data_IF_160251523652
#
_entry.id   IF_160251523652
#
_cell.length_a   1.000
_cell.length_b   1.000
_cell.length_c   1.000
_cell.angle_alpha   90.00
_cell.angle_beta   90.00
_cell.angle_gamma   90.00
#
_symmetry.space_group_name_H-M   'P 1'
#
loop_
_entity.id
_entity.type
_entity.pdbx_description
1 polymer ?
#
# COMPACT_ATOMS: atom_id res chain seq x y z
N UNK A 1 -13.00 -14.68 -46.90
CA UNK A 1 -13.61 -16.10 -46.99
C UNK A 1 -11.96 -16.58 -45.77
N UNK A 2 -12.78 -16.36 -44.62
CA UNK A 2 -12.03 -17.34 -42.88
C UNK A 2 -12.82 -16.51 -42.25
N UNK A 3 -13.67 -16.85 -41.29
CA UNK A 3 -14.24 -17.02 -40.32
C UNK A 3 -13.56 -16.68 -38.78
N UNK A 4 -13.74 -15.80 -37.95
CA UNK A 4 -13.20 -15.41 -36.72
C UNK A 4 -14.71 -15.89 -35.83
N UNK A 5 -13.98 -16.84 -35.29
CA UNK A 5 -15.07 -17.65 -33.74
C UNK A 5 -14.79 -16.37 -32.92
N UNK A 6 -16.20 -16.03 -32.93
CA UNK A 6 -15.66 -14.88 -31.37
C UNK A 6 -16.61 -15.84 -30.26
N UNK A 7 -16.40 -17.02 -29.18
CA UNK A 7 -17.12 -17.04 -28.46
C UNK A 7 -17.56 -16.17 -27.45
N UNK A 8 -18.93 -15.86 -27.66
CA UNK A 8 -20.47 -14.40 -26.61
C UNK A 8 -20.84 -16.18 -26.07
N UNK A 9 -20.39 -15.71 -24.29
CA UNK A 9 -21.09 -16.39 -23.55
C UNK A 9 -21.95 -15.65 -23.27
N UNK A 10 -23.35 -16.77 -23.29
CA UNK A 10 -24.89 -16.22 -23.05
C UNK A 10 -24.78 -16.30 -21.58
N UNK A 11 -25.07 -14.93 -21.27
CA UNK A 11 -25.82 -14.52 -19.72
C UNK A 11 -27.02 -14.78 -19.90
N UNK A 12 -27.11 -15.74 -19.51
CA UNK A 12 -28.96 -16.61 -18.23
C UNK A 12 -29.47 -15.68 -17.73
N UNK A 13 -30.74 -14.45 -17.96
CA UNK A 13 -31.44 -14.01 -17.08
C UNK A 13 -32.66 -14.95 -17.42
N UNK A 14 -32.76 -15.38 -16.30
CA UNK A 14 -34.13 -16.44 -15.93
C UNK A 14 -34.99 -15.32 -14.97
N UNK A 15 -35.79 -14.67 -15.75
CA UNK A 15 -36.79 -14.33 -15.09
C UNK A 15 -38.10 -15.78 -14.40
N UNK A 16 -37.67 -15.39 -12.93
CA UNK A 16 -38.96 -16.29 -12.46
C UNK A 16 -40.13 -14.97 -12.57
N UNK A 17 -41.31 -15.38 -12.76
CA UNK A 17 -42.35 -15.01 -12.26
C UNK A 17 -42.71 -15.97 -11.28
N UNK A 18 -43.17 -15.17 -10.17
CA UNK A 18 -43.66 -15.77 -8.68
C UNK A 18 -45.19 -15.29 -8.82
N UNK A 19 -46.33 -16.60 -8.86
CA UNK A 19 -47.43 -16.58 -8.72
C UNK A 19 -47.25 -17.55 -7.93
N UNK A 20 -47.19 -17.49 -6.20
CA UNK A 20 -48.23 -18.56 -5.24
C UNK A 20 -48.27 -17.91 -3.64
N UNK A 21 -49.42 -17.78 -3.68
CA UNK A 21 -50.07 -17.13 -2.37
C UNK A 21 -49.78 -18.17 -1.06
N UNK A 22 -49.01 -18.40 -0.49
CA UNK A 22 -49.44 -18.99 0.58
C UNK A 22 -48.36 -18.52 1.76
N UNK A 23 -49.02 -18.76 3.11
CA UNK A 23 -48.69 -17.65 4.55
C UNK A 23 -47.25 -18.21 4.47
N UNK A 24 -45.99 -17.16 4.51
CA UNK A 24 -44.94 -17.29 4.74
C UNK A 24 -44.38 -17.53 6.44
N UNK A 25 -44.07 -18.53 6.68
CA UNK A 25 -43.67 -18.72 8.30
C UNK A 25 -42.04 -17.74 8.40
N UNK A 26 -41.98 -16.67 9.37
CA UNK A 26 -40.43 -16.35 9.14
C UNK A 26 -39.22 -17.45 9.51
N UNK A 27 -38.76 -18.07 8.12
CA UNK A 27 -37.31 -18.70 8.55
C UNK A 27 -36.75 -18.12 9.27
N UNK A 28 -36.40 -18.61 10.63
CA UNK A 28 -35.12 -18.17 10.87
C UNK A 28 -34.14 -18.35 9.88
N UNK A 29 -32.97 -17.05 9.74
CA UNK A 29 -32.05 -16.44 9.10
C UNK A 29 -30.81 -17.99 9.61
N UNK A 30 -30.69 -18.64 8.38
CA UNK A 30 -29.54 -19.63 8.06
C UNK A 30 -28.65 -18.90 8.24
N UNK A 31 -27.76 -19.20 9.30
CA UNK A 31 -26.28 -18.87 9.59
C UNK A 31 -26.12 -19.31 8.05
N UNK A 32 -24.76 -18.55 7.44
CA UNK A 32 -24.09 -19.41 6.58
C UNK A 32 -23.19 -20.29 6.66
N UNK A 33 -23.73 -21.71 6.40
CA UNK A 33 -22.86 -22.85 6.67
C UNK A 33 -21.68 -22.25 5.86
N UNK A 34 -20.42 -22.75 7.11
CA UNK A 34 -19.22 -21.95 6.43
C UNK A 34 -18.87 -22.98 5.47
N UNK A 35 -17.74 -22.88 4.26
CA UNK A 35 -17.61 -24.26 3.88
C UNK A 35 -17.16 -25.39 4.58
N UNK A 36 -17.41 -26.52 3.74
CA UNK A 36 -17.50 -27.53 4.25
C UNK A 36 -16.05 -28.42 3.98
N UNK A 37 -15.03 -27.87 5.18
CA UNK A 37 -13.82 -28.11 5.02
C UNK A 37 -13.55 -30.02 5.07
N UNK A 38 -14.70 -30.63 5.76
CA UNK A 38 -14.03 -32.22 5.77
C UNK A 38 -13.59 -33.33 4.96
N UNK A 39 -13.57 -32.52 4.08
CA UNK A 39 -13.02 -33.75 2.40
C UNK A 39 -12.26 -32.89 1.79
N UNK A 40 -11.27 -31.91 2.05
CA UNK A 40 -10.43 -30.95 1.14
C UNK A 40 -8.64 -31.32 2.00
N UNK A 41 -8.58 -31.75 3.19
CA UNK A 41 -7.58 -31.70 3.78
C UNK A 41 -6.75 -31.97 3.15
N UNK A 42 -5.44 -31.68 2.03
CA UNK A 42 -4.73 -32.43 1.37
C UNK A 42 -3.23 -32.30 2.48
N UNK A 43 -3.39 -31.76 3.19
CA UNK A 43 -2.44 -31.52 4.18
C UNK A 43 -2.62 -31.01 5.54
N UNK A 44 -1.91 -32.33 6.44
CA UNK A 44 -1.91 -31.83 7.73
C UNK A 44 -1.24 -31.05 8.03
N UNK A 45 -1.33 -29.98 8.82
CA UNK A 45 -0.38 -28.72 9.41
C UNK A 45 -0.12 -29.11 11.01
N UNK A 46 0.62 -29.31 12.18
CA UNK A 46 0.69 -29.57 13.33
C UNK A 46 1.47 -28.37 14.18
N UNK A 47 0.66 -27.42 14.93
CA UNK A 47 1.71 -26.67 15.34
C UNK A 47 1.24 -26.93 16.81
N UNK A 48 3.41 -27.16 17.65
CA UNK A 48 3.62 -27.08 19.06
C UNK A 48 3.75 -26.06 19.51
N UNK A 49 2.85 -25.67 20.20
CA UNK A 49 2.60 -24.05 21.47
C UNK A 49 3.83 -23.98 21.99
N UNK A 50 3.96 -25.39 22.42
CA UNK A 50 5.16 -25.72 23.13
C UNK A 50 7.07 -25.54 22.64
N UNK A 51 7.09 -25.53 21.61
CA UNK A 51 8.21 -25.48 20.88
C UNK A 51 8.15 -23.52 20.21
N UNK A 52 9.29 -22.81 20.85
CA UNK A 52 9.62 -21.59 20.35
C UNK A 52 11.03 -21.07 19.67
N UNK A 53 10.93 -20.59 18.46
CA UNK A 53 12.14 -20.19 17.59
C UNK A 53 12.83 -19.02 17.87
N UNK A 54 12.09 -17.83 16.93
CA UNK A 54 12.74 -16.42 16.87
C UNK A 54 11.60 -15.65 17.27
N UNK A 55 12.12 -14.78 17.65
CA UNK A 55 10.57 -13.65 17.92
C UNK A 55 10.31 -13.08 16.56
N UNK A 56 8.75 -13.20 16.70
CA UNK A 56 8.83 -12.38 15.52
C UNK A 56 8.33 -11.09 15.93
N UNK A 57 8.72 -9.56 15.28
CA UNK A 57 8.95 -8.63 15.45
C UNK A 57 7.74 -8.25 15.42
N UNK A 58 6.88 -8.32 13.98
CA UNK A 58 5.19 -8.32 13.97
C UNK A 58 5.37 -8.28 12.81
N UNK A 59 3.70 -7.99 12.43
CA UNK A 59 2.62 -8.47 11.30
C UNK A 59 2.57 -6.85 10.73
N UNK A 60 3.15 -6.72 9.57
CA UNK A 60 2.53 -5.46 8.78
C UNK A 60 1.95 -5.60 7.50
N UNK A 61 2.13 -5.07 6.50
CA UNK A 61 1.52 -4.55 5.60
C UNK A 61 2.18 -2.74 4.54
N UNK A 62 2.61 -2.92 3.41
CA UNK A 62 2.49 -1.41 2.62
C UNK A 62 1.30 -0.50 2.50
N UNK A 63 1.29 0.94 2.42
CA UNK A 63 0.61 1.36 2.11
C UNK A 63 0.51 1.87 0.11
N UNK A 64 1.26 1.12 -0.27
CA UNK A 64 1.41 1.14 -1.47
C UNK A 64 0.15 0.12 -2.21
N UNK A 65 -0.74 0.70 -2.90
CA UNK A 65 -0.82 2.20 -3.59
C UNK A 65 -2.22 2.80 -3.03
N UNK A 66 -3.09 1.82 -2.65
CA UNK A 66 -4.30 2.13 -2.18
C UNK A 66 -4.70 3.05 -0.95
N UNK A 67 -3.96 2.63 0.19
CA UNK A 67 -4.31 3.52 0.89
C UNK A 67 -4.41 5.00 1.37
N UNK A 68 -3.19 5.61 0.35
CA UNK A 68 -2.82 6.90 0.24
C UNK A 68 -4.07 7.14 -0.63
N UNK A 69 -4.77 7.04 -1.49
CA UNK A 69 -5.93 7.13 -2.49
C UNK A 69 -7.25 6.78 -1.59
N UNK A 70 -7.48 6.17 -1.11
CA UNK A 70 -8.82 5.09 0.07
C UNK A 70 -8.94 6.87 1.18
N UNK A 71 -7.96 6.86 1.90
CA UNK A 71 -7.81 7.76 2.83
C UNK A 71 -8.26 8.94 2.61
N UNK A 72 -8.00 10.29 0.98
CA UNK A 72 -8.37 10.61 0.62
C UNK A 72 -9.50 10.59 -0.35
N UNK A 73 -10.08 10.07 -1.27
CA UNK A 73 -10.86 9.89 -1.48
C UNK A 73 -12.91 8.83 -1.27
N UNK A 74 -11.96 7.90 -0.38
CA UNK A 74 -13.26 7.04 0.09
C UNK A 74 -13.94 7.49 1.60
N UNK A 75 -13.91 8.40 1.94
CA UNK A 75 -13.93 9.07 3.06
C UNK A 75 -15.08 8.41 4.34
N UNK A 76 -16.28 7.61 3.57
CA UNK A 76 -17.15 7.35 3.96
C UNK A 76 -17.07 5.96 4.63
N UNK A 77 -15.55 5.60 3.91
CA UNK A 77 -15.41 3.80 4.14
C UNK A 77 -14.15 3.71 5.00
N UNK A 78 -12.75 4.85 4.72
CA UNK A 78 -11.75 4.71 5.35
C UNK A 78 -11.27 4.42 6.69
N UNK A 79 -12.56 4.71 7.62
CA UNK A 79 -12.71 4.38 9.10
C UNK A 79 -12.81 3.17 9.09
N UNK A 80 -13.41 2.45 8.53
CA UNK A 80 -13.90 0.79 8.36
C UNK A 80 -12.77 0.20 8.21
N UNK A 81 -11.75 0.43 6.55
CA UNK A 81 -11.14 -0.18 6.18
C UNK A 81 -9.77 -0.32 7.50
N UNK A 82 -9.43 1.09 7.88
CA UNK A 82 -8.27 1.33 8.96
C UNK A 82 -9.10 -0.16 10.53
N UNK A 83 -9.98 -0.05 10.80
CA UNK A 83 -10.51 -0.87 11.68
C UNK A 83 -10.47 -2.26 11.74
N UNK A 84 -10.51 -2.76 10.17
CA UNK A 84 -10.39 -3.93 9.68
C UNK A 84 -8.47 -4.42 9.53
N UNK A 85 -7.82 -3.42 9.37
CA UNK A 85 -6.36 -3.58 9.07
C UNK A 85 -5.91 -3.51 10.47
N UNK A 86 -5.84 -2.51 11.54
CA UNK A 86 -5.44 -2.33 13.10
C UNK A 86 -5.98 -3.14 13.88
N UNK A 87 -7.21 -2.99 14.09
CA UNK A 87 -7.69 -2.65 15.46
C UNK A 87 -7.44 -5.08 15.83
N UNK A 88 -6.84 -5.03 16.67
CA UNK A 88 -6.64 -6.23 17.62
C UNK A 88 -7.68 -6.81 18.65
N UNK A 89 -8.49 -5.69 18.60
CA UNK A 89 -10.10 -6.07 19.59
C UNK A 89 -10.71 -7.21 19.20
N UNK A 90 -11.23 -8.03 20.31
CA UNK A 90 -12.00 -9.35 19.98
C UNK A 90 -13.14 -8.86 21.14
N UNK A 91 -14.52 -8.80 19.90
CA UNK A 91 -15.83 -8.85 20.29
C UNK A 91 -17.19 -10.02 20.24
N UNK A 92 -17.13 -10.43 21.05
CA UNK A 92 -17.89 -11.73 21.01
C UNK A 92 -17.34 -13.38 20.79
N UNK A 93 -15.87 -13.00 20.89
CA UNK A 93 -15.17 -14.56 20.38
C UNK A 93 -14.82 -13.88 19.01
N UNK A 94 -14.86 -12.59 18.22
CA UNK A 94 -14.86 -12.53 17.00
C UNK A 94 -13.58 -11.43 16.48
N UNK A 95 -12.82 -10.87 16.01
CA UNK A 95 -11.81 -10.08 15.69
C UNK A 95 -12.43 -9.34 14.79
N UNK A 96 -12.39 -7.94 15.52
CA UNK A 96 -12.60 -6.48 15.20
C UNK A 96 -11.97 -6.54 13.32
N UNK A 97 -10.45 -6.66 13.58
CA UNK A 97 -9.61 -6.10 12.45
C UNK A 97 -8.44 -7.78 12.40
N UNK A 98 -7.58 -7.57 11.68
CA UNK A 98 -5.72 -8.37 11.57
C UNK A 98 -5.37 -7.94 12.76
N UNK A 99 -5.42 -6.77 13.11
CA UNK A 99 -4.02 -6.18 14.33
C UNK A 99 -2.86 -6.13 13.98
N UNK A 100 -2.69 -5.59 12.33
CA UNK A 100 -1.41 -5.06 11.60
C UNK A 100 -0.65 -4.36 12.73
N UNK A 101 0.72 -4.75 13.07
CA UNK A 101 1.41 -4.11 14.38
C UNK A 101 2.74 -3.23 13.53
N UNK A 102 2.65 -3.76 12.29
CA UNK A 102 3.63 -2.91 11.62
C UNK A 102 3.11 -1.89 10.11
N UNK A 103 4.09 -0.86 9.76
CA UNK A 103 2.92 -0.30 8.38
C UNK A 103 3.85 -0.01 8.14
N UNK A 104 4.43 0.15 6.41
CA UNK A 104 5.36 0.65 5.46
C UNK A 104 5.01 1.51 4.47
N UNK A 105 5.37 3.11 4.97
CA UNK A 105 4.96 4.43 4.42
C UNK A 105 5.39 4.76 3.23
N UNK A 106 5.19 4.66 2.24
CA UNK A 106 5.46 5.05 1.07
C UNK A 106 5.85 6.81 1.23
N UNK A 107 7.20 7.19 0.48
CA UNK A 107 7.59 8.57 0.38
C UNK A 107 7.76 8.80 -1.21
N UNK A 108 6.76 9.23 -1.41
CA UNK A 108 6.27 9.24 -2.99
C UNK A 108 6.80 10.30 -3.53
N UNK A 109 7.28 10.11 -4.91
CA UNK A 109 8.06 11.05 -5.81
C UNK A 109 7.28 11.83 -6.27
N UNK A 110 5.91 12.60 -6.04
CA UNK A 110 5.60 13.48 -6.54
C UNK A 110 4.60 13.19 -7.52
N UNK A 111 4.59 12.41 -7.92
CA UNK A 111 3.24 11.88 -9.72
C UNK A 111 2.03 12.47 -9.68
N UNK A 112 1.42 12.60 -8.36
CA UNK A 112 0.24 13.24 -8.29
C UNK A 112 0.13 14.55 -8.37
N UNK A 113 0.98 15.18 -8.12
CA UNK A 113 0.74 16.58 -9.25
C UNK A 113 1.19 16.98 -10.06
N UNK A 114 1.74 16.08 -10.58
CA UNK A 114 2.16 15.85 -12.19
C UNK A 114 0.72 15.66 -12.61
N UNK A 115 -0.28 14.75 -12.24
CA UNK A 115 -1.52 14.75 -12.73
C UNK A 115 -1.10 13.46 -14.12
N UNK A 116 -2.04 14.03 -15.02
CA UNK A 116 -1.60 13.12 -16.74
C UNK A 116 -0.48 12.89 -17.18
N UNK A 117 0.17 14.15 -17.12
CA UNK A 117 1.68 14.37 -17.24
C UNK A 117 2.68 13.74 -16.67
N UNK A 118 2.13 13.34 -15.80
CA UNK A 118 3.13 11.60 -15.08
C UNK A 118 3.63 10.65 -15.78
N UNK A 119 2.47 10.30 -16.80
CA UNK A 119 2.47 9.15 -17.73
C UNK A 119 2.24 8.12 -16.88
N UNK A 120 1.71 7.94 -15.61
CA UNK A 120 0.75 6.93 -14.86
C UNK A 120 -0.75 7.01 -15.32
N UNK A 121 -1.31 6.40 -15.92
CA UNK A 121 -2.49 6.37 -15.82
C UNK A 121 -3.13 5.93 -14.57
N UNK A 122 -3.12 5.29 -13.66
CA UNK A 122 -3.88 4.94 -13.02
C UNK A 122 -3.92 5.78 -11.68
N UNK A 123 -4.71 6.52 -11.16
CA UNK A 123 -5.02 8.18 -10.44
C UNK A 123 -4.51 6.98 -9.27
N UNK A 124 -5.03 6.13 -9.19
CA UNK A 124 -4.59 5.32 -7.32
C UNK A 124 -2.88 5.41 -7.24
N UNK A 125 -2.41 5.07 -8.52
CA UNK A 125 -0.77 4.95 -8.26
C UNK A 125 0.11 6.13 -8.51
N UNK A 126 -0.45 7.15 -8.51
CA UNK A 126 -0.39 8.07 -8.32
C UNK A 126 0.11 9.07 -7.01
N UNK A 127 1.92 8.91 -6.54
CA UNK A 127 1.69 9.03 -5.22
C UNK A 127 2.17 11.02 -4.84
N UNK A 128 1.59 11.28 -3.63
CA UNK A 128 1.99 12.96 -3.30
C UNK A 128 3.54 12.62 -2.68
N UNK A 129 4.39 13.67 -2.83
CA UNK A 129 5.19 14.11 -2.12
C UNK A 129 5.60 15.35 -1.34
N UNK A 130 6.00 15.77 -0.04
CA UNK A 130 5.96 16.73 0.72
C UNK A 130 6.90 17.64 -0.29
N UNK A 131 7.61 17.42 -0.79
CA UNK A 131 8.67 18.15 -1.87
C UNK A 131 7.84 18.51 -2.83
N UNK A 132 7.69 20.69 -2.93
CA UNK A 132 7.10 21.18 -3.97
C UNK A 132 8.39 21.50 -5.13
N UNK A 133 7.80 21.95 -6.36
CA UNK A 133 8.37 21.98 -7.42
C UNK A 133 9.39 23.55 -7.03
N UNK A 134 9.05 24.16 -5.76
CA UNK A 134 10.17 25.23 -5.52
C UNK A 134 11.35 24.64 -4.60
N UNK A 135 10.81 23.38 -4.19
CA UNK A 135 12.10 22.76 -3.41
C UNK A 135 11.85 22.94 -1.89
N UNK A 136 10.43 23.51 -1.65
CA UNK A 136 10.10 23.72 -0.37
C UNK A 136 9.36 22.76 0.30
N UNK A 137 9.02 22.27 1.15
CA UNK A 137 7.73 21.60 1.83
C UNK A 137 6.81 21.70 2.09
N UNK A 138 5.50 21.44 1.81
CA UNK A 138 4.41 21.49 2.04
C UNK A 138 3.59 20.13 2.80
N UNK A 139 3.62 20.42 4.51
CA UNK A 139 3.12 19.52 5.36
C UNK A 139 1.83 19.14 5.09
N UNK A 140 0.68 19.64 4.60
CA UNK A 140 -0.61 20.03 4.03
C UNK A 140 -0.44 18.46 3.49
N UNK A 141 -0.04 17.90 2.71
CA UNK A 141 0.24 17.01 1.63
C UNK A 141 0.34 15.92 2.37
N UNK A 142 -0.34 14.37 1.72
CA UNK A 142 -0.19 12.90 1.88
C UNK A 142 -1.32 12.47 3.03
N UNK A 143 -2.32 13.33 3.25
CA UNK A 143 -3.50 13.55 4.05
C UNK A 143 -3.72 12.27 4.00
N UNK A 144 -4.74 11.17 2.80
CA UNK A 144 -4.92 10.01 3.08
C UNK A 144 -4.27 9.06 3.54
N UNK A 145 -2.56 9.17 3.42
CA UNK A 145 -1.57 8.78 4.03
C UNK A 145 -1.66 8.62 5.31
N UNK A 146 -1.62 10.06 5.58
CA UNK A 146 -1.89 10.26 7.14
C UNK A 146 -2.82 9.92 8.02
N UNK A 147 -4.16 9.83 7.45
CA UNK A 147 -5.29 9.28 7.91
C UNK A 147 -4.98 7.83 8.44
N UNK A 148 -4.25 7.40 7.01
CA UNK A 148 -4.16 5.56 7.68
C UNK A 148 -3.14 5.73 8.70
N UNK A 149 -1.80 6.27 8.40
CA UNK A 149 -1.30 6.40 9.97
C UNK A 149 -1.43 6.33 11.28
N UNK A 150 -2.90 8.12 10.99
CA UNK A 150 -3.16 8.07 12.67
C UNK A 150 -3.79 6.93 13.13
N UNK A 151 -4.99 6.20 12.64
CA UNK A 151 -5.55 5.57 13.01
C UNK A 151 -4.92 3.97 13.30
N UNK A 152 -3.76 4.03 12.25
CA UNK A 152 -2.70 3.03 12.67
C UNK A 152 -2.25 2.97 14.13
N UNK A 153 -1.91 4.46 14.25
CA UNK A 153 -1.31 4.57 15.81
C UNK A 153 -2.34 4.26 16.77
N UNK A 154 -3.62 5.04 16.72
CA UNK A 154 -4.95 5.05 17.76
C UNK A 154 -5.31 3.42 17.82
N UNK A 155 -5.34 2.80 16.87
CA UNK A 155 -5.37 1.02 17.39
C UNK A 155 -4.25 0.22 17.12
N UNK A 156 -2.97 0.71 17.84
CA UNK A 156 -2.27 0.12 18.40
C UNK A 156 -1.10 -0.41 17.25
N UNK A 157 -0.83 -0.20 16.48
CA UNK A 157 0.06 -0.59 15.19
C UNK A 157 1.34 0.84 15.68
N UNK A 158 2.32 0.43 16.18
CA UNK A 158 3.22 1.69 16.62
C UNK A 158 4.50 1.59 15.98
N UNK A 159 4.54 0.56 15.05
CA UNK A 159 6.26 0.70 14.29
C UNK A 159 5.66 1.20 12.52
N UNK A 160 6.61 2.23 12.44
CA UNK A 160 6.15 2.92 10.98
C UNK A 160 7.70 2.12 10.25
N UNK A 161 7.57 1.90 9.41
CA UNK A 161 8.68 1.51 8.46
C UNK A 161 8.27 2.85 6.96
N UNK A 162 9.57 4.17 6.62
CA UNK A 162 9.44 4.37 5.41
C UNK A 162 10.10 4.14 4.57
N UNK A 163 9.35 3.55 3.47
CA UNK A 163 10.11 3.63 2.45
C UNK A 163 9.91 4.15 1.05
N UNK A 164 11.01 4.58 -0.10
CA UNK A 164 10.86 5.25 -1.44
C UNK A 164 10.38 4.19 -2.49
N UNK A 165 9.80 4.11 -3.16
CA UNK A 165 9.93 3.51 -4.78
C UNK A 165 10.86 4.51 -5.27
N UNK A 166 10.77 5.92 -5.59
CA UNK A 166 11.37 6.55 -6.56
C UNK A 166 11.48 8.37 -5.46
N UNK A 167 12.43 8.43 -6.22
CA UNK A 167 13.04 9.97 -5.90
C UNK A 167 12.33 10.66 -6.14
N UNK A 168 11.68 12.15 -5.23
CA UNK A 168 10.84 13.26 -5.75
C UNK A 168 11.16 13.69 -7.32
N UNK A 169 10.18 13.68 -7.92
CA UNK A 169 10.09 14.34 -9.20
C UNK A 169 11.52 14.99 -9.95
N UNK A 170 11.29 16.16 -8.91
CA UNK A 170 12.50 17.68 -9.13
C UNK A 170 14.29 17.12 -9.30
N UNK A 171 14.34 15.58 -8.43
CA UNK A 171 15.81 14.98 -8.47
C UNK A 171 16.19 14.34 -9.48
N UNK A 172 14.64 13.92 -10.37
CA UNK A 172 14.97 12.74 -11.44
C UNK A 172 15.55 13.17 -12.86
N UNK A 173 16.02 12.57 -13.83
CA UNK A 173 16.42 12.65 -14.75
C UNK A 173 15.63 12.94 -15.93
N UNK A 174 14.44 12.07 -15.54
CA UNK A 174 13.47 12.39 -16.82
C UNK A 174 12.11 13.68 -16.31
N UNK A 175 12.08 13.90 -14.97
CA UNK A 175 11.29 14.41 -14.46
C UNK A 175 10.08 13.56 -13.87
N UNK A 176 9.97 12.52 -14.14
CA UNK A 176 9.08 11.38 -14.20
C UNK A 176 9.22 10.81 -12.43
N UNK A 177 8.19 9.62 -12.05
CA UNK A 177 7.97 9.24 -10.69
C UNK A 177 8.52 7.76 -11.67
N UNK A 178 8.93 7.26 -12.45
CA UNK A 178 9.38 6.09 -12.77
C UNK A 178 10.19 6.30 -13.71
N UNK A 179 11.45 5.27 -13.65
CA UNK A 179 13.19 5.71 -14.06
C UNK A 179 13.03 5.76 -15.85
N UNK A 180 12.19 4.46 -16.23
CA UNK A 180 12.20 4.28 -18.00
C UNK A 180 13.69 4.39 -18.24
N UNK A 181 15.05 3.81 -17.22
CA UNK A 181 16.69 3.56 -17.90
C UNK A 181 17.04 2.89 -17.27
N UNK A 182 16.38 1.30 -18.26
CA UNK A 182 16.41 -0.19 -17.96
C UNK A 182 17.17 -0.47 -16.79
N UNK A 183 16.70 -0.31 -15.50
CA UNK A 183 17.51 -0.78 -13.98
C UNK A 183 18.57 -0.09 -13.52
N UNK A 184 19.05 1.80 -14.35
CA UNK A 184 19.56 2.42 -13.74
C UNK A 184 18.47 3.07 -12.69
N UNK A 185 19.45 4.10 -11.85
CA UNK A 185 18.82 4.59 -11.16
C UNK A 185 18.35 6.02 -11.78
N UNK A 186 16.89 6.44 -11.75
CA UNK A 186 16.18 8.27 -12.34
C UNK A 186 17.04 9.43 -11.34
N UNK A 187 17.52 9.06 -10.19
CA UNK A 187 18.23 10.11 -9.30
C UNK A 187 19.70 10.52 -10.04
N UNK A 188 19.34 11.68 -10.31
CA UNK A 188 20.81 12.63 -10.86
C UNK A 188 22.06 12.67 -9.53
N UNK A 189 22.70 12.41 -9.99
CA UNK A 189 23.96 12.38 -9.17
C UNK A 189 24.47 13.43 -8.03
N UNK A 190 24.21 14.78 -8.92
CA UNK A 190 24.28 16.00 -7.84
C UNK A 190 23.22 16.21 -6.44
N UNK A 191 21.92 15.19 -6.99
CA UNK A 191 20.85 15.05 -5.86
C UNK A 191 20.91 13.82 -4.38
N UNK A 192 21.93 13.15 -4.87
CA UNK A 192 21.96 12.11 -3.77
C UNK A 192 22.00 12.37 -2.18
N UNK A 193 22.83 13.89 -1.86
CA UNK A 193 21.95 14.41 -0.50
C UNK A 193 20.74 14.80 -0.66
N UNK A 194 20.46 15.53 -1.54
CA UNK A 194 19.19 16.51 -1.51
C UNK A 194 17.97 15.12 -0.91
N UNK A 195 18.11 13.46 -1.54
CA UNK A 195 17.20 13.20 -1.40
C UNK A 195 17.34 12.17 0.01
N UNK A 196 18.51 11.73 0.17
CA UNK A 196 18.88 11.42 1.46
C UNK A 196 18.33 12.50 2.62
N UNK A 197 18.49 13.72 2.70
CA UNK A 197 17.63 15.10 3.26
C UNK A 197 16.36 15.01 3.11
N UNK A 198 15.55 14.94 2.41
CA UNK A 198 14.49 14.45 2.43
C UNK A 198 13.61 13.44 3.14
N UNK A 199 14.36 12.24 2.49
CA UNK A 199 14.11 11.24 3.73
C UNK A 199 14.15 11.43 5.49
N UNK A 200 15.40 11.69 5.89
CA UNK A 200 15.43 12.26 7.06
C UNK A 200 14.71 13.16 7.78
N UNK A 201 14.18 14.52 7.15
CA UNK A 201 13.37 15.59 7.01
C UNK A 201 12.08 14.73 7.67
N UNK A 202 11.50 14.43 6.53
CA UNK A 202 10.36 13.19 6.58
C UNK A 202 10.35 12.81 7.69
N UNK A 203 10.94 11.97 7.61
CA UNK A 203 11.15 11.26 9.42
C UNK A 203 11.22 11.78 10.83
N UNK A 204 12.57 12.91 10.62
CA UNK A 204 12.05 13.76 11.89
C UNK A 204 10.87 14.04 11.83
N UNK A 205 10.31 14.67 10.96
CA UNK A 205 8.75 15.62 11.26
C UNK A 205 7.70 14.51 11.61
N UNK A 206 7.66 13.09 11.20
CA UNK A 206 6.65 12.15 11.60
C UNK A 206 7.06 11.75 13.29
N UNK A 207 8.35 11.79 13.44
CA UNK A 207 9.17 11.46 15.06
C UNK A 207 8.50 12.40 15.91
N UNK A 208 8.65 13.83 15.36
CA UNK A 208 8.27 15.08 16.47
C UNK A 208 6.87 14.91 16.11
N UNK A 209 5.71 14.14 15.66
CA UNK A 209 4.46 13.92 15.78
C UNK A 209 3.60 13.07 16.35
N UNK A 210 4.87 12.06 16.91
CA UNK A 210 4.55 11.25 17.77
C UNK A 210 4.15 9.83 17.03
N UNK A 211 5.12 9.85 15.33
CA UNK A 211 5.16 7.94 14.98
C UNK A 211 6.25 7.65 15.12
N UNK A 212 6.12 6.29 15.69
CA UNK A 212 7.46 5.33 15.82
C UNK A 212 8.14 5.05 14.80
N UNK A 213 9.32 5.97 14.33
CA UNK A 213 10.01 5.46 12.82
C UNK A 213 10.95 4.64 13.64
N UNK A 214 11.06 3.13 12.94
CA UNK A 214 11.84 2.55 13.19
C UNK A 214 12.80 2.08 11.57
N UNK A 215 12.92 2.07 10.75
CA UNK A 215 13.51 1.79 10.07
C UNK A 215 12.96 2.96 8.60
N UNK A 216 14.17 3.62 7.49
CA UNK A 216 14.12 3.80 6.35
C UNK A 216 14.38 3.11 5.69
N UNK A 217 13.80 2.43 4.36
CA UNK A 217 14.18 1.47 3.27
C UNK A 217 14.23 2.01 2.29
N UNK A 218 15.90 2.56 2.03
CA UNK A 218 15.98 4.18 0.68
C UNK A 218 15.44 3.48 -0.50
N UNK A 219 15.69 2.50 -0.83
CA UNK A 219 15.19 1.87 -2.21
C UNK A 219 14.04 0.68 -2.22
N UNK A 220 13.07 0.59 -3.34
CA UNK A 220 12.37 -0.41 -3.54
C UNK A 220 12.68 -1.47 -4.82
N UNK A 221 12.65 -2.39 -4.42
CA UNK A 221 13.02 -3.28 -6.12
C UNK A 221 14.14 -3.03 -7.20
N UNK A 222 15.32 -2.74 -6.18
CA UNK A 222 16.19 -2.25 -7.40
C UNK A 222 16.81 -2.55 -8.61
N UNK A 223 16.71 -3.91 -8.61
CA UNK A 223 16.45 -4.70 -9.89
C UNK A 223 15.55 -4.75 -10.73
N UNK A 224 13.99 -4.07 -10.61
CA UNK A 224 13.39 -3.89 -11.53
C UNK A 224 13.62 -3.26 -12.53
N UNK A 225 12.90 -3.00 -14.11
CA UNK A 225 13.09 -2.23 -15.07
C UNK A 225 11.54 -1.34 -14.49
N UNK A 226 11.52 -0.08 -13.85
CA UNK A 226 10.72 0.46 -13.68
C UNK A 226 10.68 1.74 -14.85
N UNK A 227 9.76 1.13 -16.23
CA UNK A 227 9.47 1.91 -17.49
C UNK A 227 8.18 2.54 -17.02
N UNK A 228 6.75 2.11 -16.18
CA UNK A 228 5.97 3.17 -16.49
C UNK A 228 4.61 2.00 -15.37
N UNK A 229 3.55 3.18 -15.09
CA UNK A 229 2.36 2.36 -14.57
C UNK A 229 2.41 2.86 -13.07
N UNK A 230 3.05 2.84 -12.88
CA UNK A 230 3.42 3.44 -11.53
C UNK A 230 4.64 4.61 -10.95
N UNK A 231 4.95 4.66 -9.55
CA UNK A 231 5.73 5.20 -9.77
C UNK A 231 7.40 4.12 -9.39
N UNK A 232 8.76 4.56 -9.62
CA UNK A 232 9.80 3.10 -9.00
C UNK A 232 11.05 3.85 -9.71
N UNK A 233 12.05 3.62 -9.50
CA UNK A 233 13.49 3.31 -9.36
C UNK A 233 14.02 2.45 -9.56
N UNK A 234 14.32 2.34 -10.94
CA UNK A 234 16.24 0.81 -11.02
C UNK A 234 16.66 1.63 -10.18
N UNK A 235 18.00 0.61 -9.81
CA UNK A 235 19.48 0.78 -9.20
C UNK A 235 20.44 -0.25 -9.20
N UNK A 236 21.11 0.22 -9.19
CA UNK A 236 22.70 -0.52 -9.47
C UNK A 236 23.12 -0.83 -8.01
N UNK A 237 23.88 -2.05 -7.79
CA UNK A 237 24.27 -1.90 -6.56
C UNK A 237 25.01 -0.73 -5.87
N UNK A 238 25.58 -0.43 -6.94
CA UNK A 238 26.79 0.44 -7.00
C UNK A 238 26.42 2.46 -6.50
N UNK A 239 25.20 2.31 -7.05
CA UNK A 239 23.94 3.61 -6.73
C UNK A 239 23.41 3.25 -5.68
N UNK A 240 23.14 2.10 -5.03
CA UNK A 240 22.52 2.06 -3.92
C UNK A 240 23.95 2.25 -2.75
N UNK A 241 24.73 1.66 -2.74
CA UNK A 241 25.97 1.78 -1.68
C UNK A 241 26.13 3.35 -2.00
N UNK A 242 26.11 3.91 -3.12
CA UNK A 242 26.42 5.34 -2.86
C UNK A 242 24.94 6.46 -1.77
N UNK A 243 23.61 6.05 -2.12
CA UNK A 243 22.73 6.70 -1.60
C UNK A 243 23.11 6.01 0.49
N UNK A 244 23.23 5.20 0.21
CA UNK A 244 23.91 4.35 1.75
C UNK A 244 24.52 5.54 2.04
N UNK A 245 25.74 5.82 2.11
CA UNK A 245 26.42 6.55 2.09
C UNK A 245 26.47 7.86 2.39
N UNK A 246 24.87 8.67 1.98
CA UNK A 246 24.98 9.75 2.33
C UNK A 246 23.57 9.83 3.35
N UNK A 247 23.16 8.87 3.91
CA UNK A 247 22.13 8.45 5.12
C UNK A 247 22.97 8.28 6.29
N UNK A 248 24.38 7.83 6.44
CA UNK A 248 24.86 7.44 7.34
C UNK A 248 25.53 9.25 7.72
#
# INVERSE_FOLDING_TARGET
MNLRHIFILPALLAAMACSDDSPVTPDTPDTPEGPDITNSVEKLVSIDAGQTFQTIAGFGASDCWSPAFVGKSWTSHRAGITELLFSSEIVGGKPKGIGLSQWRVNLGGGSAAQGEASGIEDKSRRAESYLTDDLTYDWTRCEGQRYFMDRAKELGCNNFVLFSNTPPVQYTYNGKGFSARGGLSNLKPEHYGDFAGYMADVAARYTAEGYHISHISPVNEPQYNWDSGQEGSGWTNDEVAALARELD
#
